data_IF_510742793220
#
_entry.id   IF_510742793220
#
_cell.length_a   1.000
_cell.length_b   1.000
_cell.length_c   1.000
_cell.angle_alpha   90.00
_cell.angle_beta   90.00
_cell.angle_gamma   90.00
#
_symmetry.space_group_name_H-M   'P 1'
#
loop_
_entity.id
_entity.type
_entity.pdbx_description
1 polymer ?
#
# COMPACT_ATOMS: atom_id res chain seq x y z
N UNK A 1 -5.19 -11.09 10.54
CA UNK A 1 -5.57 -10.11 9.85
C UNK A 1 -5.19 -8.75 10.68
N UNK A 2 -3.93 -8.05 10.24
CA UNK A 2 -3.96 -6.58 10.87
C UNK A 2 -4.82 -5.64 10.19
N UNK A 3 -5.61 -4.93 10.93
CA UNK A 3 -6.25 -3.24 10.31
C UNK A 3 -5.45 -2.28 10.07
N UNK A 4 -5.11 -2.05 8.77
CA UNK A 4 -4.44 -0.43 8.41
C UNK A 4 -5.55 0.54 7.70
N UNK A 5 -5.34 1.69 7.84
CA UNK A 5 -6.14 2.45 7.83
C UNK A 5 -5.68 3.48 6.53
N UNK A 6 -6.34 3.01 5.33
CA UNK A 6 -6.29 3.73 3.67
C UNK A 6 -7.35 5.03 3.68
N UNK A 7 -6.68 5.57 4.37
CA UNK A 7 -7.32 6.94 4.43
C UNK A 7 -6.54 8.70 4.72
N UNK A 8 -6.76 10.01 3.97
CA UNK A 8 -5.65 10.41 3.63
C UNK A 8 -4.86 10.81 4.80
N UNK A 9 -3.09 10.74 4.13
CA UNK A 9 -1.98 10.88 5.51
C UNK A 9 -1.17 11.48 4.56
N UNK A 10 -0.56 12.76 5.89
CA UNK A 10 -0.02 13.95 5.58
C UNK A 10 1.73 13.31 5.95
N UNK A 11 2.52 13.19 5.66
CA UNK A 11 4.08 13.02 5.99
C UNK A 11 5.01 13.85 6.00
N UNK A 12 5.53 14.75 6.81
CA UNK A 12 6.72 15.86 6.88
C UNK A 12 7.97 14.97 6.74
N UNK A 13 8.48 15.64 5.37
CA UNK A 13 9.88 14.93 5.27
C UNK A 13 10.96 16.08 4.95
N UNK A 14 12.36 15.53 4.68
CA UNK A 14 13.03 16.88 4.59
C UNK A 14 12.95 17.51 3.54
N UNK A 15 12.66 16.79 2.77
CA UNK A 15 12.10 18.13 1.48
C UNK A 15 10.80 18.53 0.87
N UNK A 16 10.16 18.46 1.86
CA UNK A 16 8.75 19.08 2.31
C UNK A 16 7.68 18.03 2.63
N UNK A 17 6.30 18.55 2.35
CA UNK A 17 5.00 17.58 2.79
C UNK A 17 5.38 16.51 1.55
N UNK A 18 4.41 14.79 1.90
CA UNK A 18 4.70 13.95 1.18
C UNK A 18 3.50 13.44 1.56
N UNK A 19 2.31 13.28 0.57
CA UNK A 19 1.43 13.34 0.30
C UNK A 19 0.88 11.84 -0.42
N UNK A 20 0.76 10.48 -0.17
CA UNK A 20 0.65 9.75 -0.61
C UNK A 20 -0.62 9.52 -1.40
N UNK A 21 -1.28 8.87 -2.52
CA UNK A 21 -3.17 8.80 -2.98
C UNK A 21 -2.60 7.63 -3.49
N UNK A 22 -3.99 6.58 -3.86
CA UNK A 22 -4.01 5.16 -4.19
C UNK A 22 -3.92 5.83 -5.68
N UNK A 23 -4.43 4.70 -6.91
CA UNK A 23 -4.24 4.85 -7.81
C UNK A 23 -5.77 5.34 -8.21
N UNK A 24 -6.66 5.14 -8.11
CA UNK A 24 -7.90 5.47 -8.37
C UNK A 24 -8.42 6.65 -7.62
N UNK A 25 -7.51 7.05 -6.91
CA UNK A 25 -7.55 8.52 -5.99
C UNK A 25 -8.67 8.74 -5.07
N UNK A 26 -8.98 7.15 -4.55
CA UNK A 26 -10.10 6.81 -3.60
C UNK A 26 -9.55 6.35 -2.29
N UNK A 27 -10.26 6.62 -1.26
CA UNK A 27 -10.01 5.56 0.11
C UNK A 27 -10.78 5.12 0.71
N UNK A 28 -10.30 3.93 0.78
CA UNK A 28 -11.29 2.78 1.11
C UNK A 28 -11.18 2.58 2.90
N UNK A 29 -10.81 3.81 3.41
CA UNK A 29 -10.83 3.34 4.90
C UNK A 29 -10.37 2.32 5.40
N UNK A 30 -10.81 1.45 6.86
CA UNK A 30 -9.92 0.36 7.47
C UNK A 30 -10.00 -0.79 6.09
N UNK A 31 -8.88 -1.22 6.30
CA UNK A 31 -8.41 -2.57 5.24
C UNK A 31 -7.86 -3.53 5.71
N UNK A 32 -7.97 -4.86 5.96
CA UNK A 32 -7.21 -5.46 6.64
C UNK A 32 -5.40 -5.62 5.51
N UNK A 33 -4.30 -6.08 5.98
CA UNK A 33 -2.85 -5.67 5.53
C UNK A 33 -2.60 -7.17 4.31
N UNK A 34 -3.69 -7.82 4.40
CA UNK A 34 -3.99 -8.64 3.27
C UNK A 34 -4.86 -8.11 1.85
N UNK A 35 -6.08 -7.34 2.22
CA UNK A 35 -6.60 -6.86 1.29
C UNK A 35 -6.00 -5.53 0.72
N UNK A 36 -5.22 -4.76 1.60
CA UNK A 36 -4.00 -3.96 0.92
C UNK A 36 -3.04 -4.52 0.34
N UNK A 37 -2.46 -5.59 0.78
CA UNK A 37 -1.15 -5.84 0.03
C UNK A 37 -1.94 -6.70 -1.45
N UNK A 38 -2.42 -7.49 -1.43
CA UNK A 38 -3.46 -7.72 -2.90
C UNK A 38 -3.90 -7.00 -3.88
N UNK A 39 -5.07 -5.81 -3.37
CA UNK A 39 -5.26 -4.72 -4.02
C UNK A 39 -4.11 -3.80 -4.22
N UNK A 40 -2.96 -4.04 -3.64
CA UNK A 40 -2.33 -2.90 -4.11
C UNK A 40 -2.03 -1.33 -3.66
N UNK A 41 -2.46 -1.14 -2.35
CA UNK A 41 -3.02 0.42 -2.33
C UNK A 41 -2.25 0.77 -1.14
N UNK A 42 -1.38 2.23 -1.87
CA UNK A 42 -0.26 2.71 -1.81
C UNK A 42 -0.63 3.26 0.16
N UNK A 43 -1.24 3.99 0.46
CA UNK A 43 -1.41 4.81 1.57
C UNK A 43 -1.44 3.62 2.85
N UNK A 44 -2.25 2.26 2.87
CA UNK A 44 -1.41 1.14 3.78
C UNK A 44 -0.14 0.77 4.12
N UNK A 45 0.39 0.55 2.30
CA UNK A 45 1.87 0.29 1.98
C UNK A 45 3.09 1.42 2.76
N UNK A 46 2.42 2.65 2.48
CA UNK A 46 2.98 3.47 3.63
C UNK A 46 3.05 3.57 4.86
N UNK A 47 1.71 3.63 5.31
CA UNK A 47 1.55 3.06 6.95
C UNK A 47 2.30 2.31 7.37
N UNK A 48 2.43 0.94 6.52
CA UNK A 48 3.45 -0.19 7.06
C UNK A 48 4.89 0.16 7.22
N UNK A 49 5.05 0.82 6.35
CA UNK A 49 6.67 1.17 6.42
C UNK A 49 6.97 2.18 7.48
N UNK A 50 5.93 3.06 8.05
CA UNK A 50 6.16 3.29 9.25
C UNK A 50 5.69 3.31 10.30
N UNK A 51 5.50 1.50 10.11
CA UNK A 51 5.46 1.13 11.28
C UNK A 51 6.73 0.46 11.84
N UNK A 52 7.12 -0.35 10.41
CA UNK A 52 8.59 -0.81 10.45
C UNK A 52 9.98 -0.26 10.05
N UNK A 53 9.56 0.80 9.97
CA UNK A 53 10.99 1.94 9.42
C UNK A 53 11.74 1.74 8.51
N UNK A 54 12.12 2.92 7.99
CA UNK A 54 12.10 2.72 6.63
C UNK A 54 13.94 1.93 6.23
N UNK A 55 14.99 2.39 7.53
CA UNK A 55 16.45 1.81 7.08
C UNK A 55 15.98 0.15 7.32
N UNK A 56 15.27 -0.67 8.31
CA UNK A 56 15.32 -2.32 8.45
C UNK A 56 14.18 -2.47 7.13
N UNK A 57 13.33 -1.79 6.02
CA UNK A 57 12.72 -2.11 5.12
C UNK A 57 13.99 -2.03 3.93
N UNK A 58 14.73 -1.23 3.81
CA UNK A 58 15.62 -1.03 2.75
C UNK A 58 16.54 -2.18 3.44
N UNK A 59 17.08 -2.55 4.37
CA UNK A 59 18.44 -3.52 4.40
C UNK A 59 17.14 -4.57 4.06
N UNK A 60 16.02 -4.98 4.49
CA UNK A 60 15.92 -6.29 3.96
C UNK A 60 15.73 -6.35 2.41
N UNK A 61 15.37 -5.84 1.83
CA UNK A 61 15.22 -5.13 -0.10
C UNK A 61 17.35 -5.38 -0.52
N UNK A 62 17.89 -4.91 0.07
CA UNK A 62 19.24 -5.00 -0.14
C UNK A 62 19.30 -7.21 0.14
N UNK A 63 18.90 -7.24 1.31
CA UNK A 63 18.70 -8.78 1.55
C UNK A 63 18.16 -9.46 0.20
N UNK A 64 17.50 -9.01 -0.31
CA UNK A 64 17.03 -9.92 -1.64
C UNK A 64 18.01 -9.13 -2.88
N UNK A 65 18.98 -9.40 -3.05
CA UNK A 65 19.83 -9.01 -3.52
C UNK A 65 19.70 -7.82 -4.48
N UNK A 66 18.81 -6.51 -3.86
CA UNK A 66 18.74 -5.41 -4.77
C UNK A 66 20.55 -4.26 -4.34
N UNK A 67 21.25 -4.47 -5.63
CA UNK A 67 22.48 -4.21 -4.95
C UNK A 67 22.23 -2.50 -5.40
N UNK A 68 21.54 -1.83 -6.02
CA UNK A 68 21.24 -0.54 -6.41
C UNK A 68 21.17 0.10 -5.04
N UNK A 69 20.52 -0.05 -4.17
CA UNK A 69 20.10 0.42 -2.96
C UNK A 69 21.27 1.07 -1.94
N UNK A 70 22.30 1.79 -2.47
CA UNK A 70 23.46 2.18 -1.73
C UNK A 70 23.47 2.92 -1.17
N UNK A 71 22.20 4.38 -0.77
CA UNK A 71 22.21 4.78 -0.35
C UNK A 71 20.82 4.40 1.35
N UNK A 72 21.04 4.97 2.24
CA UNK A 72 20.44 4.84 3.85
C UNK A 72 18.88 5.14 2.96
N UNK A 73 17.85 4.71 4.31
CA UNK A 73 16.74 5.03 4.40
C UNK A 73 16.10 6.27 4.52
N UNK A 74 17.07 7.40 4.85
CA UNK A 74 16.45 8.92 4.80
C UNK A 74 16.87 9.40 3.39
N UNK A 75 17.51 8.64 2.80
CA UNK A 75 17.61 8.92 1.23
C UNK A 75 16.71 8.52 0.53
N UNK A 76 16.03 7.40 0.50
CA UNK A 76 15.15 6.80 -0.22
C UNK A 76 13.75 7.69 0.88
N UNK A 77 13.66 7.94 2.02
CA UNK A 77 12.47 8.20 2.90
C UNK A 77 11.36 6.79 2.40
N UNK A 78 10.01 7.46 2.70
CA UNK A 78 8.79 6.88 2.61
C UNK A 78 8.55 6.35 1.23
N UNK A 79 8.57 7.10 0.06
CA UNK A 79 8.75 6.72 -0.94
C UNK A 79 9.02 5.74 -1.39
N UNK A 80 10.23 5.16 -1.02
CA UNK A 80 10.59 3.44 -0.55
C UNK A 80 9.08 2.47 -1.10
N UNK A 81 8.25 2.52 -0.05
CA UNK A 81 7.21 1.94 -0.41
C UNK A 81 6.50 1.72 -1.36
N UNK A 82 6.41 3.01 -2.32
CA UNK A 82 5.72 2.55 -3.50
C UNK A 82 6.57 2.58 -4.90
N UNK A 83 8.00 1.88 -4.23
CA UNK A 83 8.87 1.56 -5.44
C UNK A 83 9.43 2.29 -6.25
N UNK A 84 9.74 3.37 -5.06
CA UNK A 84 10.64 4.57 -5.74
C UNK A 84 12.23 4.52 -6.43
N UNK A 85 12.80 2.49 -6.28
CA UNK A 85 14.19 2.60 -6.31
C UNK A 85 14.24 1.93 -7.52
N UNK A 86 15.26 2.06 -8.21
CA UNK A 86 15.29 1.27 -9.77
C UNK A 86 15.79 -0.35 -9.35
N UNK A 87 15.66 -1.05 -10.16
CA UNK A 87 16.02 -2.32 -10.29
C UNK A 87 15.90 -3.35 -11.30
N UNK A 88 16.62 -3.82 -11.69
CA UNK A 88 16.54 -5.02 -12.47
C UNK A 88 15.40 -5.90 -12.88
N UNK A 89 14.91 -6.51 -13.90
CA UNK A 89 14.21 -7.27 -13.72
C UNK A 89 14.51 -8.67 -13.74
N UNK A 90 15.71 -8.79 -13.36
CA UNK A 90 16.22 -10.14 -12.88
C UNK A 90 16.42 -10.15 -11.32
N UNK A 91 16.87 -8.57 -10.61
CA UNK A 91 16.76 -8.58 -9.37
C UNK A 91 15.65 -9.40 -9.03
N UNK A 92 14.49 -8.45 -9.28
CA UNK A 92 13.24 -8.29 -9.03
C UNK A 92 12.56 -9.92 -9.43
N UNK A 93 12.76 -10.83 -10.09
CA UNK A 93 12.62 -12.20 -9.90
C UNK A 93 13.07 -12.80 -9.14
N UNK A 94 14.85 -12.65 -8.73
CA UNK A 94 15.54 -13.40 -7.77
C UNK A 94 14.95 -12.94 -6.20
N UNK A 95 14.16 -11.47 -5.78
CA UNK A 95 13.52 -11.45 -4.72
C UNK A 95 12.06 -12.35 -4.80
N UNK A 96 11.23 -12.00 -5.64
CA UNK A 96 10.07 -13.15 -5.58
C UNK A 96 10.56 -14.82 -5.73
N UNK A 97 11.47 -15.17 -6.21
CA UNK A 97 11.42 -16.60 -6.28
C UNK A 97 12.26 -16.90 -4.79
N UNK A 98 12.88 -15.57 -3.66
CA UNK A 98 12.97 -16.06 -2.56
C UNK A 98 11.78 -16.73 -1.69
N UNK A 99 10.79 -15.48 -1.78
CA UNK A 99 9.32 -16.02 -1.18
C UNK A 99 9.02 -17.12 -1.59
N UNK A 100 8.89 -17.39 -3.23
CA UNK A 100 8.28 -19.08 -3.44
C UNK A 100 9.45 -20.21 -3.15
N UNK A 101 10.73 -19.73 -2.46
CA UNK A 101 11.45 -20.74 -2.01
C UNK A 101 11.47 -20.92 -0.32
N UNK A 102 10.45 -19.93 0.39
CA UNK A 102 10.05 -19.95 1.59
C UNK A 102 10.86 -19.13 2.35
N UNK A 103 11.32 -17.96 1.58
CA UNK A 103 12.27 -17.24 1.92
C UNK A 103 13.61 -17.06 1.81
N UNK A 104 14.17 -18.02 1.62
CA UNK A 104 15.10 -18.26 0.95
C UNK A 104 15.91 -17.90 -0.32
N UNK A 105 16.74 -16.97 -0.35
CA UNK A 105 17.35 -16.30 -1.42
C UNK A 105 18.55 -16.76 -1.90
N UNK A 106 18.80 -17.09 -3.06
CA UNK A 106 19.95 -17.45 -3.82
C UNK A 106 20.45 -16.70 -4.77
N UNK A 107 21.55 -16.64 -5.36
CA UNK A 107 22.12 -16.09 -6.92
C UNK A 107 21.26 -16.92 -7.65
N UNK A 108 21.12 -16.28 -9.01
CA UNK A 108 20.27 -16.98 -10.67
C UNK A 108 21.17 -17.60 -11.04
N UNK A 109 20.87 -18.74 -11.86
CA UNK A 109 21.91 -18.99 -12.98
C UNK A 109 21.31 -19.27 -14.25
N UNK A 110 22.06 -18.94 -15.36
CA UNK A 110 21.64 -18.66 -16.71
C UNK A 110 22.25 -20.08 -17.02
N UNK A 111 22.73 -20.98 -16.70
CA UNK A 111 23.43 -22.00 -17.16
C UNK A 111 22.95 -23.30 -16.04
N UNK A 112 22.89 -24.71 -16.74
CA UNK A 112 22.74 -25.98 -15.89
C UNK A 112 24.60 -26.32 -15.47
N UNK A 113 25.25 -25.79 -16.05
CA UNK A 113 26.52 -25.92 -15.48
C UNK A 113 27.25 -24.75 -14.05
N UNK A 114 26.64 -23.89 -14.32
CA UNK A 114 26.83 -22.47 -13.31
C UNK A 114 27.14 -22.96 -11.79
N UNK A 115 27.71 -22.55 -10.97
CA UNK A 115 28.00 -23.01 -9.95
C UNK A 115 26.68 -22.42 -8.73
N UNK A 116 26.11 -23.19 -8.52
CA UNK A 116 24.71 -23.02 -7.17
C UNK A 116 25.44 -22.34 -6.03
N UNK A 117 25.05 -20.73 -6.19
CA UNK A 117 25.15 -20.04 -4.97
C UNK A 117 25.06 -20.53 -3.55
N UNK A 118 25.30 -19.92 -2.33
CA UNK A 118 24.57 -20.08 -1.48
C UNK A 118 23.27 -19.86 -0.99
N UNK A 119 22.78 -20.38 0.00
CA UNK A 119 20.87 -20.21 0.01
C UNK A 119 21.23 -19.35 1.48
N UNK A 120 20.40 -17.75 1.38
CA UNK A 120 20.94 -16.79 2.74
C UNK A 120 19.19 -17.10 3.01
N UNK A 121 19.03 -17.27 4.13
CA UNK A 121 17.54 -16.85 4.52
C UNK A 121 17.57 -15.47 4.62
N UNK A 122 16.62 -14.92 4.03
CA UNK A 122 16.00 -13.65 4.13
C UNK A 122 14.97 -12.98 4.87
N UNK A 123 13.91 -14.46 5.66
CA UNK A 123 12.48 -14.16 6.07
C UNK A 123 12.61 -15.27 5.99
N UNK A 124 11.38 -15.48 7.40
CA UNK A 124 10.82 -17.06 7.86
C UNK A 124 10.06 -17.89 6.88
N UNK A 125 10.28 -18.84 6.56
CA UNK A 125 9.03 -19.94 6.00
C UNK A 125 8.01 -19.62 5.96
N UNK A 126 7.19 -18.98 7.31
CA UNK A 126 6.27 -18.94 7.83
C UNK A 126 5.73 -17.41 6.92
N UNK A 127 6.76 -16.33 7.24
CA UNK A 127 6.58 -15.18 6.54
C UNK A 127 6.65 -15.19 5.10
N UNK A 128 7.02 -16.06 4.73
CA UNK A 128 7.16 -15.85 3.28
C UNK A 128 5.87 -16.61 2.44
N UNK A 129 5.67 -17.55 3.46
CA UNK A 129 4.04 -18.74 2.79
C UNK A 129 2.75 -17.38 3.03
N UNK A 130 3.05 -16.52 3.93
CA UNK A 130 1.84 -15.97 4.27
C UNK A 130 1.50 -14.70 3.51
N UNK A 131 2.94 -14.27 2.74
CA UNK A 131 2.69 -13.42 2.03
C UNK A 131 2.42 -13.91 0.33
N UNK A 132 2.92 -15.13 0.07
CA UNK A 132 2.37 -16.24 -0.89
C UNK A 132 0.80 -16.51 -1.22
N UNK A 133 0.27 -16.57 0.03
CA UNK A 133 -1.07 -16.88 0.91
C UNK A 133 -2.17 -15.64 0.49
N UNK A 134 -1.40 -14.57 1.03
CA UNK A 134 -2.10 -13.02 0.80
C UNK A 134 -1.89 -12.82 -1.11
N UNK A 135 -0.77 -13.02 -1.49
CA UNK A 135 -1.16 -12.29 -3.24
C UNK A 135 -1.48 -13.76 -3.95
N UNK A 136 -1.69 -14.64 -3.34
CA UNK A 136 -2.40 -15.93 -3.99
C UNK A 136 -4.28 -15.35 -4.35
N UNK A 137 -5.12 -14.61 -3.09
CA UNK A 137 -6.48 -14.45 -2.83
C UNK A 137 -6.52 -13.56 -3.77
N UNK A 138 -7.38 -14.06 -4.82
CA UNK A 138 -8.21 -13.25 -5.78
C UNK A 138 -9.31 -12.70 -5.16
N UNK A 139 -9.86 -12.97 -3.83
CA UNK A 139 -11.29 -12.14 -3.28
C UNK A 139 -10.88 -10.86 -2.85
N UNK A 140 -9.39 -11.45 -1.89
CA UNK A 140 -8.79 -9.73 -1.50
C UNK A 140 -8.00 -9.25 -3.00
N UNK A 141 -7.76 -9.41 -4.06
CA UNK A 141 -7.54 -8.51 -4.79
C UNK A 141 -8.63 -8.11 -5.50
N UNK A 142 -9.60 -7.95 -5.66
CA UNK A 142 -10.98 -7.75 -6.40
C UNK A 142 -11.64 -6.18 -5.98
N UNK A 143 -11.18 -5.50 -5.10
CA UNK A 143 -11.46 -3.97 -4.51
C UNK A 143 -10.38 -3.39 -5.43
N UNK A 144 -9.96 -3.53 -5.75
CA UNK A 144 -8.77 -2.94 -7.19
C UNK A 144 -9.06 -3.34 -8.67
N UNK A 145 -9.13 -4.78 -8.69
CA UNK A 145 -8.95 -5.53 -9.53
C UNK A 145 -9.48 -6.02 -10.54
N UNK A 146 -11.10 -6.37 -9.95
CA UNK A 146 -12.66 -6.86 -9.81
C UNK A 146 -12.44 -8.54 -9.48
N UNK A 147 -13.44 -8.84 -10.23
CA UNK A 147 -13.21 -10.66 -10.27
C UNK A 147 -12.73 -11.06 -11.22
N UNK A 148 -12.99 -10.71 -12.70
CA UNK A 148 -12.56 -11.32 -13.39
C UNK A 148 -11.21 -10.87 -13.81
N UNK A 149 -9.91 -11.03 -13.89
CA UNK A 149 -9.17 -10.38 -13.91
C UNK A 149 -7.66 -11.26 -14.92
N UNK A 150 -6.54 -10.54 -15.58
CA UNK A 150 -5.85 -11.77 -15.75
C UNK A 150 -4.78 -12.19 -15.23
N UNK A 151 -4.78 -11.62 -13.73
CA UNK A 151 -4.19 -12.37 -12.51
C UNK A 151 -5.07 -13.40 -11.96
N UNK A 152 -6.44 -13.90 -12.45
CA UNK A 152 -6.69 -14.88 -12.12
C UNK A 152 -6.84 -16.07 -12.75
N UNK A 153 -5.88 -17.19 -12.57
CA UNK A 153 -5.32 -18.51 -12.94
C UNK A 153 -6.16 -19.85 -12.57
N UNK A 154 -6.19 -20.69 -13.34
CA UNK A 154 -7.08 -22.09 -12.64
C UNK A 154 -6.44 -22.98 -11.87
N UNK A 155 -4.86 -22.05 -11.20
CA UNK A 155 -4.16 -22.80 -10.17
C UNK A 155 -3.71 -22.13 -9.92
N UNK A 156 -3.32 -22.61 -8.62
CA UNK A 156 -2.52 -21.14 -7.52
C UNK A 156 -1.44 -20.92 -8.03
N UNK A 157 -1.23 -19.71 -7.82
CA UNK A 157 -0.20 -18.27 -8.11
C UNK A 157 -0.21 -17.31 -7.21
N UNK A 158 0.96 -17.08 -6.92
CA UNK A 158 0.57 -15.67 -5.82
C UNK A 158 1.41 -15.04 -7.27
N UNK A 159 0.50 -13.27 -7.06
CA UNK A 159 0.84 -12.46 -8.41
C UNK A 159 0.91 -10.89 -7.27
N UNK A 160 1.65 -10.44 -7.95
CA UNK A 160 1.43 -8.71 -7.69
C UNK A 160 2.00 -8.06 -9.00
N UNK A 161 1.00 -6.71 -9.63
CA UNK A 161 1.52 -5.69 -10.35
C UNK A 161 2.13 -4.61 -9.81
N UNK A 162 2.72 -4.00 -10.62
CA UNK A 162 3.34 -2.95 -10.42
C UNK A 162 2.99 -1.70 -11.69
N UNK A 163 2.79 -0.22 -11.11
CA UNK A 163 2.86 1.00 -11.98
C UNK A 163 3.33 2.12 -11.70
N UNK A 164 4.31 2.24 -12.69
CA UNK A 164 5.06 3.34 -12.27
C UNK A 164 4.25 4.52 -12.61
N UNK A 165 4.65 5.74 -11.96
CA UNK A 165 3.97 7.35 -12.43
C UNK A 165 4.27 7.33 -13.58
N UNK A 166 3.23 7.96 -14.42
CA UNK A 166 3.18 8.77 -15.67
C UNK A 166 3.21 7.31 -16.57
N UNK A 167 2.74 6.14 -16.23
CA UNK A 167 2.43 4.69 -16.72
C UNK A 167 4.07 4.48 -17.85
N UNK A 168 5.20 4.73 -17.28
CA UNK A 168 6.42 4.57 -17.81
C UNK A 168 6.62 2.87 -17.88
N UNK A 169 6.47 2.19 -16.98
CA UNK A 169 6.53 0.98 -16.27
C UNK A 169 5.42 0.30 -16.40
N UNK A 170 5.46 -1.25 -16.50
CA UNK A 170 4.19 -2.22 -16.55
C UNK A 170 5.06 -3.30 -15.76
N UNK A 171 5.02 -3.65 -14.79
CA UNK A 171 5.22 -4.92 -13.82
C UNK A 171 4.13 -6.11 -13.55
N UNK A 172 4.58 -7.18 -13.73
CA UNK A 172 3.43 -8.40 -13.13
C UNK A 172 4.46 -9.40 -13.15
N UNK A 173 4.72 -9.74 -11.80
CA UNK A 173 5.40 -10.61 -10.81
C UNK A 173 5.03 -11.71 -10.07
N UNK A 174 5.01 -13.04 -10.54
CA UNK A 174 4.36 -13.66 -9.68
C UNK A 174 5.15 -15.31 -9.85
N UNK A 175 4.38 -16.25 -8.78
CA UNK A 175 5.17 -17.45 -8.70
C UNK A 175 4.07 -18.16 -8.40
N UNK A 176 4.48 -20.05 -8.69
CA UNK A 176 3.78 -20.76 -8.68
C UNK A 176 4.63 -21.68 -7.44
N UNK A 177 3.80 -22.93 -7.51
CA UNK A 177 4.45 -23.57 -6.97
C UNK A 177 6.42 -24.17 -7.56
N UNK A 178 6.09 -24.15 -8.73
CA UNK A 178 7.13 -24.30 -9.58
C UNK A 178 7.79 -23.31 -10.23
N UNK A 179 7.33 -22.39 -10.60
CA UNK A 179 8.08 -21.37 -11.35
C UNK A 179 7.90 -20.08 -10.49
N UNK A 180 8.75 -18.81 -10.92
CA UNK A 180 8.63 -18.10 -10.76
C UNK A 180 8.77 -17.51 -12.26
N UNK A 181 8.05 -16.28 -12.92
CA UNK A 181 7.59 -15.60 -13.22
C UNK A 181 7.68 -14.20 -13.17
N UNK A 182 8.66 -13.18 -13.93
CA UNK A 182 8.51 -11.69 -14.21
C UNK A 182 8.12 -11.14 -15.30
N UNK A 183 7.29 -10.42 -15.74
CA UNK A 183 7.20 -9.46 -17.05
C UNK A 183 7.35 -8.05 -16.68
N UNK A 184 8.06 -7.17 -17.47
CA UNK A 184 7.98 -6.26 -17.53
C UNK A 184 7.47 -5.37 -18.62
N UNK A 185 7.26 -4.12 -18.92
CA UNK A 185 6.64 -3.66 -20.39
C UNK A 185 6.77 -2.18 -20.46
N UNK A 186 7.33 -1.59 -21.09
CA UNK A 186 7.54 -0.31 -21.00
C UNK A 186 8.62 -0.09 -22.60
N UNK A 187 8.68 1.58 -22.55
CA UNK A 187 9.68 2.16 -23.45
C UNK A 187 11.11 2.03 -23.00
N UNK A 188 12.02 2.01 -23.94
CA UNK A 188 12.86 1.89 -23.37
C UNK A 188 13.68 2.91 -23.61
N UNK A 189 13.42 4.00 -24.01
CA UNK A 189 13.55 5.60 -23.53
C UNK A 189 13.08 6.08 -22.45
N UNK A 190 12.27 5.49 -21.96
CA UNK A 190 11.48 5.72 -20.65
C UNK A 190 10.37 6.60 -20.78
N UNK A 191 9.74 6.88 -21.77
CA UNK A 191 8.86 7.66 -22.24
C UNK A 191 7.02 6.90 -21.76
N UNK A 192 6.22 7.70 -21.25
CA UNK A 192 5.15 7.02 -21.14
C UNK A 192 4.40 6.48 -22.09
N UNK A 193 3.70 5.10 -21.98
CA UNK A 193 3.15 4.79 -22.60
C UNK A 193 1.53 4.78 -22.34
N UNK A 194 1.01 5.07 -23.79
CA UNK A 194 -0.75 5.57 -23.63
C UNK A 194 -1.67 4.29 -23.22
N UNK A 195 -2.40 4.59 -21.97
CA UNK A 195 -3.08 4.38 -21.82
C UNK A 195 -2.95 2.53 -21.57
N UNK A 196 -1.62 2.16 -20.70
CA UNK A 196 -1.55 1.05 -20.42
C UNK A 196 -1.01 0.90 -18.94
N UNK A 197 -1.68 0.19 -18.21
CA UNK A 197 -1.52 0.04 -16.59
C UNK A 197 -1.13 -1.43 -16.34
N UNK A 198 -0.44 -1.98 -15.17
CA UNK A 198 0.30 -3.21 -15.06
C UNK A 198 -0.45 -4.31 -15.25
N UNK A 199 -1.88 -4.05 -15.23
CA UNK A 199 -3.57 -4.78 -15.76
C UNK A 199 -3.57 -5.57 -16.97
N UNK A 200 -3.12 -4.50 -17.87
CA UNK A 200 -3.44 -4.24 -19.25
C UNK A 200 -2.36 -4.54 -20.19
N UNK A 201 -0.77 -4.13 -19.37
CA UNK A 201 0.12 -4.51 -20.15
C UNK A 201 0.75 -5.53 -20.20
N UNK A 202 1.53 -5.97 -18.67
CA UNK A 202 2.35 -6.66 -18.04
C UNK A 202 1.74 -7.96 -17.71
N UNK A 203 0.64 -7.80 -17.11
CA UNK A 203 0.06 -9.28 -16.74
C UNK A 203 -0.54 -10.30 -17.65
N UNK A 204 -1.16 -10.01 -18.97
CA UNK A 204 -1.67 -10.88 -20.12
C UNK A 204 -0.49 -11.61 -20.43
N UNK A 205 0.62 -10.81 -20.86
CA UNK A 205 1.49 -11.73 -20.81
C UNK A 205 2.13 -12.99 -19.95
N UNK A 206 2.08 -12.46 -18.55
CA UNK A 206 2.30 -13.08 -17.79
C UNK A 206 1.21 -14.15 -17.01
N UNK A 207 -0.19 -13.90 -17.15
CA UNK A 207 -0.97 -14.84 -17.38
C UNK A 207 -0.75 -16.33 -18.49
N UNK A 208 -0.21 -15.86 -19.53
CA UNK A 208 -0.24 -16.71 -21.12
C UNK A 208 1.13 -17.62 -20.82
N UNK A 209 2.07 -16.74 -20.61
CA UNK A 209 3.54 -17.72 -19.65
C UNK A 209 3.37 -18.71 -18.54
N UNK A 210 2.33 -18.35 -17.34
CA UNK A 210 2.16 -19.22 -16.47
C UNK A 210 1.28 -20.27 -16.97
N UNK A 211 0.29 -19.93 -17.95
CA UNK A 211 -0.56 -21.25 -18.37
C UNK A 211 0.14 -21.97 -19.03
N UNK A 212 1.09 -21.49 -20.05
CA UNK A 212 1.85 -22.60 -20.69
C UNK A 212 3.26 -23.23 -20.16
N UNK A 213 3.18 -22.94 -18.80
CA UNK A 213 4.31 -23.28 -17.76
C UNK A 213 3.85 -24.43 -16.78
N UNK A 214 2.87 -23.73 -16.13
CA UNK A 214 2.21 -24.66 -15.33
C UNK A 214 0.85 -25.01 -15.76
N UNK A 215 0.75 -26.51 -16.09
CA UNK A 215 -0.58 -27.19 -16.62
C UNK A 215 -0.95 -28.16 -15.71
N UNK A 216 -0.63 -28.44 -14.73
CA UNK A 216 -0.89 -29.79 -13.93
C UNK A 216 -1.03 -29.83 -12.13
N UNK A 217 -0.13 -28.69 -11.49
CA UNK A 217 -0.70 -28.36 -9.64
C UNK A 217 -1.01 -27.48 -9.79
N UNK A 218 -2.57 -27.91 -9.36
CA UNK A 218 -3.55 -26.76 -9.00
C UNK A 218 -3.53 -26.32 -7.39
N UNK A 219 -2.95 -27.34 -6.73
CA UNK A 219 -3.16 -27.11 -5.06
C UNK A 219 -2.30 -25.85 -4.78
N UNK A 220 -2.78 -25.24 -3.72
CA UNK A 220 -1.78 -24.34 -3.02
C UNK A 220 -0.83 -25.04 -2.06
N UNK A 221 0.41 -24.12 -2.02
CA UNK A 221 1.26 -24.97 -0.42
C UNK A 221 0.87 -25.25 0.48
N UNK A 222 1.05 -26.49 1.07
CA UNK A 222 0.47 -26.16 2.79
C UNK A 222 1.58 -25.26 3.69
N UNK A 223 0.45 -25.16 4.80
CA UNK A 223 1.35 -23.53 5.69
C UNK A 223 2.48 -24.52 6.19
N UNK A 224 3.89 -23.88 5.97
CA UNK A 224 5.33 -24.68 6.96
C UNK A 224 4.34 -24.84 8.33
N UNK A 225 4.94 -25.73 9.52
CA UNK A 225 5.12 -25.68 10.76
C UNK A 225 4.82 -24.18 11.71
N UNK A 226 4.27 -23.94 12.66
CA UNK A 226 4.23 -22.54 13.22
C UNK A 226 3.24 -21.52 12.45
N UNK A 227 2.14 -22.21 11.63
CA UNK A 227 1.53 -21.73 10.94
C UNK A 227 -0.16 -22.09 11.63
N UNK A 228 -1.05 -21.27 11.79
CA UNK A 228 -2.25 -21.46 12.61
C UNK A 228 -3.24 -20.84 11.70
N UNK A 229 -4.85 -22.15 11.59
CA UNK A 229 -5.47 -21.22 11.01
C UNK A 229 -6.85 -21.09 11.90
N UNK A 230 -7.49 -19.62 11.86
CA UNK A 230 -8.20 -19.24 12.69
C UNK A 230 -9.29 -18.99 11.59
N UNK A 231 -10.79 -19.10 12.10
CA UNK A 231 -11.85 -18.10 12.20
C UNK A 231 -11.87 -16.62 12.45
N UNK A 232 -11.92 -15.96 11.26
CA UNK A 232 -11.72 -14.26 11.82
C UNK A 232 -13.39 -13.53 11.42
N UNK A 233 -13.85 -12.39 12.27
CA UNK A 233 -14.61 -11.18 12.08
C UNK A 233 -13.81 -9.89 12.29
N UNK A 234 -14.63 -9.35 10.99
CA UNK A 234 -14.70 -8.04 11.42
C UNK A 234 -15.71 -6.91 11.80
N UNK A 235 -15.01 -6.38 13.00
CA UNK A 235 -15.89 -5.10 13.77
C UNK A 235 -16.29 -4.54 12.86
N UNK A 236 -17.63 -3.61 12.48
CA UNK A 236 -18.06 -2.61 11.52
C UNK A 236 -18.15 -2.75 10.18
N UNK A 237 -18.60 -3.79 9.83
CA UNK A 237 -18.56 -4.41 8.47
C UNK A 237 -17.10 -4.32 7.83
N UNK A 238 -15.78 -3.90 8.18
CA UNK A 238 -15.16 -3.52 7.41
C UNK A 238 -14.90 -4.42 6.25
N UNK A 239 -14.61 -6.30 6.57
CA UNK A 239 -14.48 -6.96 5.79
C UNK A 239 -15.48 -8.03 5.83
N UNK A 240 -15.76 -9.16 4.92
CA UNK A 240 -16.76 -10.21 5.25
C UNK A 240 -16.21 -11.34 6.15
N UNK A 241 -16.41 -11.93 7.40
CA UNK A 241 -15.69 -13.23 8.03
C UNK A 241 -15.23 -14.22 7.09
N UNK A 242 -13.99 -14.73 7.28
CA UNK A 242 -13.11 -15.72 6.50
C UNK A 242 -12.48 -16.92 7.45
N UNK A 243 -11.44 -17.43 6.86
CA UNK A 243 -10.45 -18.61 7.41
C UNK A 243 -9.38 -17.36 7.30
N UNK A 244 -8.47 -17.19 7.79
CA UNK A 244 -7.44 -16.36 7.71
C UNK A 244 -5.91 -17.43 8.20
N UNK A 245 -4.55 -17.76 8.04
CA UNK A 245 -3.65 -17.66 8.69
C UNK A 245 -2.78 -16.65 9.38
N UNK A 246 -2.17 -17.11 10.52
CA UNK A 246 -1.00 -16.62 11.45
C UNK A 246 0.24 -17.30 11.80
N UNK A 247 0.88 -16.32 12.42
CA UNK A 247 2.20 -17.05 13.41
C UNK A 247 1.77 -17.82 14.28
N UNK A 248 1.73 -18.70 14.55
CA UNK A 248 1.35 -19.32 16.14
C UNK A 248 1.31 -18.53 17.10
N UNK A 249 0.40 -18.36 17.68
CA UNK A 249 -0.01 -17.48 19.00
C UNK A 249 0.16 -15.86 18.53
N UNK A 250 -0.07 -15.74 17.66
CA UNK A 250 -0.22 -14.23 17.13
C UNK A 250 -1.72 -14.57 16.35
N UNK A 251 -2.78 -15.50 16.35
CA UNK A 251 -3.65 -15.11 15.81
C UNK A 251 -4.81 -14.57 16.75
N UNK A 252 -5.85 -13.94 16.24
CA UNK A 252 -6.83 -13.41 17.10
C UNK A 252 -8.50 -13.63 16.17
N UNK A 253 -9.00 -13.58 16.98
CA UNK A 253 -10.84 -14.04 15.95
C UNK A 253 -11.86 -12.79 15.63
N UNK A 254 -11.57 -11.69 16.28
CA UNK A 254 -11.98 -10.47 15.78
C UNK A 254 -11.06 -9.47 15.63
N UNK A 255 -11.21 -8.66 15.08
CA UNK A 255 -10.79 -7.17 14.48
C UNK A 255 -11.20 -6.40 14.04
N UNK A 256 -10.55 -5.03 14.64
CA UNK A 256 -11.77 -4.01 14.53
C UNK A 256 -10.65 -2.64 14.39
N UNK A 257 -10.91 -1.69 13.55
CA UNK A 257 -10.22 -0.33 13.29
C UNK A 257 -10.17 0.15 14.88
N UNK A 258 -8.93 1.03 14.98
CA UNK A 258 -8.76 1.55 16.62
C UNK A 258 -10.01 2.42 17.03
N UNK A 259 -10.34 2.18 18.10
CA UNK A 259 -11.47 3.12 18.77
C UNK A 259 -11.04 4.68 18.74
N UNK A 260 -11.62 5.43 18.00
CA UNK A 260 -11.33 7.16 18.18
C UNK A 260 -10.29 7.99 18.95
N UNK A 261 -10.77 6.97 20.63
CA UNK A 261 -9.92 7.32 21.67
C UNK A 261 -8.12 6.89 21.57
N UNK A 262 -8.22 5.97 20.29
CA UNK A 262 -6.61 5.75 20.43
C UNK A 262 -5.69 5.80 18.81
N UNK A 263 -7.08 7.11 18.72
CA UNK A 263 -6.44 7.31 17.23
C UNK A 263 -6.08 8.73 17.28
N UNK A 264 -4.80 9.19 16.86
CA UNK A 264 -3.98 10.21 16.60
C UNK A 264 -5.28 11.05 16.46
N UNK A 265 -5.05 13.05 17.04
CA UNK A 265 -5.86 13.55 16.31
C UNK A 265 -6.01 13.86 14.91
N UNK A 266 -6.30 14.09 14.17
CA UNK A 266 -6.19 14.79 12.33
C UNK A 266 -7.39 15.36 11.84
N UNK A 267 -7.16 16.27 11.01
CA UNK A 267 -7.78 16.49 9.71
C UNK A 267 -8.51 15.95 8.88
N UNK A 268 -9.90 15.70 8.68
CA UNK A 268 -10.45 14.71 7.73
C UNK A 268 -11.23 15.32 6.78
N UNK A 269 -11.67 16.82 7.20
CA UNK A 269 -12.23 17.85 5.67
C UNK A 269 -11.79 18.95 6.48
N UNK A 270 -11.73 20.06 5.88
CA UNK A 270 -11.45 19.47 3.76
C UNK A 270 -10.13 18.17 4.12
N UNK A 271 -10.11 17.68 2.75
CA UNK A 271 -8.88 16.71 2.12
C UNK A 271 -7.85 17.41 1.79
N UNK A 272 -6.72 17.64 2.22
CA UNK A 272 -5.36 18.29 1.04
C UNK A 272 -5.56 17.85 -0.09
N UNK A 273 -5.30 18.61 -1.10
CA UNK A 273 -5.73 19.32 -2.29
C UNK A 273 -7.11 19.28 -2.32
N UNK A 274 -7.98 18.90 -1.79
CA UNK A 274 -9.16 19.77 -2.49
C UNK A 274 -9.66 21.17 -2.82
N UNK A 275 -9.68 20.69 -4.21
CA UNK A 275 -10.67 22.29 -4.68
C UNK A 275 -12.28 22.58 -4.80
N UNK A 276 -12.60 23.47 -3.38
CA UNK A 276 -13.78 23.50 -3.66
C UNK A 276 -14.38 24.77 -4.47
N UNK A 277 -15.58 24.66 -5.68
CA UNK A 277 -16.28 25.76 -6.46
C UNK A 277 -17.07 26.81 -5.61
N UNK A 278 -17.01 28.34 -5.28
CA UNK A 278 -18.10 28.58 -4.76
C UNK A 278 -19.23 28.48 -5.86
N UNK A 279 -20.12 28.73 -5.94
CA UNK A 279 -21.44 28.71 -7.08
C UNK A 279 -22.29 30.20 -6.58
N UNK A 280 -21.96 30.81 -8.14
CA UNK A 280 -22.17 32.15 -7.96
C UNK A 280 -23.85 31.82 -7.95
N UNK A 281 -24.40 31.01 -7.86
CA UNK A 281 -26.32 31.75 -7.98
C UNK A 281 -26.61 30.64 -6.68
N UNK A 282 -25.87 30.42 -5.62
CA UNK A 282 -26.05 30.29 -3.81
C UNK A 282 -25.61 31.31 -3.24
N UNK A 283 -26.36 31.59 -2.39
CA UNK A 283 -26.02 33.00 -1.67
C UNK A 283 -24.66 32.24 -0.30
N UNK A 284 -23.35 33.12 -0.48
CA UNK A 284 -22.39 32.96 -0.05
C UNK A 284 -22.22 32.89 1.95
N UNK A 285 -23.69 33.37 2.32
CA UNK A 285 -23.58 32.74 3.43
C UNK A 285 -23.89 30.86 4.11
N UNK A 286 -24.36 30.81 2.86
CA UNK A 286 -24.51 29.02 2.84
C UNK A 286 -23.68 28.10 2.04
N UNK A 287 -22.68 28.90 1.39
CA UNK A 287 -21.40 27.87 0.85
C UNK A 287 -20.88 28.04 1.59
N UNK A 288 -20.64 27.38 3.14
CA UNK A 288 -19.84 27.05 4.21
C UNK A 288 -19.02 25.92 4.35
N UNK A 289 -17.85 25.43 4.27
CA UNK A 289 -17.02 24.63 4.81
C UNK A 289 -17.28 23.50 6.00
N UNK A 290 -17.50 22.38 6.38
CA UNK A 290 -17.94 22.03 7.51
C UNK A 290 -16.25 21.25 7.85
N UNK A 291 -15.63 21.87 9.20
CA UNK A 291 -14.37 21.42 9.20
C UNK A 291 -14.45 20.18 10.03
N UNK A 292 -13.97 18.88 9.51
CA UNK A 292 -13.92 17.51 9.95
C UNK A 292 -12.52 17.11 10.99
N UNK A 293 -13.14 16.56 11.96
CA UNK A 293 -11.48 16.25 13.13
C UNK A 293 -11.90 14.62 13.38
N UNK A 294 -11.33 13.94 12.99
CA UNK A 294 -11.26 12.84 13.67
C UNK A 294 -10.18 12.33 15.09
N UNK A 295 -10.35 11.35 15.63
CA UNK A 295 -9.20 11.25 17.24
C UNK A 295 -10.13 12.06 18.21
N UNK A 296 -8.90 11.67 18.97
CA UNK A 296 -8.94 12.55 20.56
C UNK A 296 -8.61 13.94 20.31
N UNK A 297 -9.35 15.19 20.38
CA UNK A 297 -9.14 16.16 19.73
C UNK A 297 -9.74 17.48 20.48
N UNK A 298 -10.69 16.67 21.56
CA UNK A 298 -10.91 17.54 22.89
C UNK A 298 -10.19 18.83 23.45
N UNK A 299 -8.75 18.39 23.33
CA UNK A 299 -7.79 19.11 23.86
C UNK A 299 -6.63 20.16 22.64
N UNK A 300 -7.24 20.41 21.48
CA UNK A 300 -6.72 20.59 20.15
C UNK A 300 -7.75 21.75 19.61
N UNK A 301 -6.69 22.98 18.94
CA UNK A 301 -7.32 23.80 18.43
C UNK A 301 -7.21 24.22 16.37
N UNK A 302 -8.15 24.29 15.93
CA UNK A 302 -8.08 24.59 14.56
C UNK A 302 -7.89 26.43 14.24
N UNK A 303 -7.01 25.64 13.53
CA UNK A 303 -6.41 27.50 12.74
C UNK A 303 -6.65 27.29 11.22
N UNK A 304 -7.64 28.51 10.36
CA UNK A 304 -7.39 28.45 9.51
C UNK A 304 -6.49 29.69 8.93
N UNK A 305 -4.99 29.74 8.27
CA UNK A 305 -4.40 30.33 7.50
C UNK A 305 -4.13 31.15 9.18
N UNK A 306 -4.51 32.15 9.26
CA UNK A 306 -3.96 32.89 10.31
C UNK A 306 -5.40 33.09 11.39
N UNK A 307 -6.45 32.83 11.37
CA UNK A 307 -7.53 32.80 11.86
C UNK A 307 -7.80 31.57 13.00
N UNK A 308 -8.32 32.28 14.00
CA UNK A 308 -8.19 30.97 15.43
C UNK A 308 -9.88 30.48 14.59
N UNK A 309 -9.88 29.27 14.51
CA UNK A 309 -11.87 28.68 14.48
C UNK A 309 -12.08 27.82 15.63
N UNK A 310 -11.89 27.96 16.59
CA UNK A 310 -11.68 27.51 18.64
C UNK A 310 -11.72 26.00 18.41
N UNK A 311 -11.79 25.15 19.46
CA UNK A 311 -11.49 24.31 19.19
C UNK A 311 -11.84 22.89 18.16
N UNK A 312 -11.06 22.31 18.21
CA UNK A 312 -11.21 20.94 16.78
C UNK A 312 -12.31 19.94 17.20
N UNK A 313 -13.15 20.06 17.84
CA UNK A 313 -14.42 18.76 18.18
C UNK A 313 -15.12 19.57 18.01
N UNK A 314 -15.63 21.09 18.01
CA UNK A 314 -16.56 21.79 17.53
C UNK A 314 -17.37 22.05 16.59
N UNK A 315 -16.50 21.13 15.65
CA UNK A 315 -17.02 20.77 13.88
C UNK A 315 -17.09 22.39 13.21
N UNK A 316 -16.51 23.26 13.10
CA UNK A 316 -16.38 24.83 12.59
C UNK A 316 -16.93 25.06 11.43
N UNK A 317 -18.05 25.40 10.79
CA UNK A 317 -18.74 26.10 9.56
C UNK A 317 -17.92 26.93 9.26
N UNK A 318 -16.88 27.19 8.30
CA UNK A 318 -16.08 28.34 7.54
C UNK A 318 -16.38 28.65 6.41
N UNK A 319 -16.29 29.89 6.13
CA UNK A 319 -16.25 30.51 4.81
C UNK A 319 -14.71 31.05 4.61
N UNK A 320 -14.50 30.17 3.40
CA UNK A 320 -13.14 30.56 3.19
C UNK A 320 -13.14 31.31 1.84
N UNK A 321 -12.73 32.35 1.26
CA UNK A 321 -12.63 33.28 0.13
C UNK A 321 -11.52 32.45 -0.77
N UNK A 322 -11.87 32.57 -2.06
CA UNK A 322 -11.73 32.71 -3.61
C UNK A 322 -9.73 32.69 -2.87
N UNK A 323 -8.82 31.03 -3.24
CA UNK A 323 -7.61 30.95 -3.07
C UNK A 323 -7.22 29.63 -2.08
N UNK A 324 -5.58 29.78 -2.22
CA UNK A 324 -5.23 28.86 -1.42
C UNK A 324 -5.26 28.74 -0.09
N UNK A 325 -5.81 27.89 1.07
CA UNK A 325 -5.81 27.98 2.58
C UNK A 325 -5.51 27.09 3.29
N UNK A 326 -4.93 27.14 4.44
CA UNK A 326 -3.82 26.25 5.17
C UNK A 326 -4.62 26.08 6.53
N UNK A 327 -5.31 24.31 7.00
CA UNK A 327 -6.03 24.43 8.11
C UNK A 327 -4.78 23.49 8.88
N UNK A 328 -4.46 23.86 10.38
CA UNK A 328 -3.85 23.65 11.11
C UNK A 328 -4.76 22.96 12.11
N UNK A 329 -4.38 22.02 13.16
CA UNK A 329 -4.62 21.23 14.16
C UNK A 329 -3.35 21.08 15.07
N UNK A 330 -3.78 22.03 16.56
CA UNK A 330 -2.72 22.42 17.32
C UNK A 330 -2.83 22.25 18.68
N UNK A 331 -2.30 21.29 19.36
CA UNK A 331 -2.65 20.99 20.93
C UNK A 331 -2.58 22.20 21.89
N UNK A 332 -2.44 21.93 23.43
CA UNK A 332 -2.16 22.86 24.00
C UNK A 332 -0.78 23.32 23.96
N UNK A 333 0.16 22.86 24.16
CA UNK A 333 1.24 23.15 23.81
C UNK A 333 2.49 23.86 22.62
N UNK A 334 0.66 24.48 21.68
CA UNK A 334 1.53 25.20 20.15
C UNK A 334 1.77 24.02 19.17
N UNK A 335 2.25 23.08 19.32
CA UNK A 335 2.67 22.18 18.57
C UNK A 335 1.28 22.01 17.34
N UNK A 336 2.01 21.77 16.05
CA UNK A 336 1.06 21.48 14.89
C UNK A 336 1.18 19.96 15.02
N UNK A 337 -0.10 19.30 15.30
CA UNK A 337 -0.53 17.84 15.77
C UNK A 337 -0.67 17.64 14.15
N UNK A 338 -1.37 17.70 13.16
CA UNK A 338 -2.29 17.82 12.09
C UNK A 338 -2.28 19.40 11.21
N UNK A 339 -1.84 19.40 9.65
CA UNK A 339 -2.21 20.35 8.67
C UNK A 339 -2.67 20.05 7.06
N UNK A 340 -3.50 20.77 6.73
CA UNK A 340 -4.19 20.48 5.11
C UNK A 340 -4.00 21.83 4.71
N UNK A 341 -4.14 20.97 2.99
CA UNK A 341 -4.08 22.30 2.27
C UNK A 341 -4.96 22.42 1.67
N UNK A 342 -6.10 23.32 1.06
CA UNK A 342 -6.81 23.29 -0.25
C UNK A 342 -6.97 24.69 -0.66
N UNK A 343 -8.08 24.42 -2.13
CA UNK A 343 -8.11 25.56 -2.80
C UNK A 343 -9.55 25.95 -2.59
N UNK A 344 -9.63 27.21 -2.77
CA UNK A 344 -11.56 27.44 -2.91
C UNK A 344 -11.40 28.55 -4.64
N UNK A 345 -11.86 27.99 -5.37
CA UNK A 345 -12.37 28.47 -6.51
C UNK A 345 -13.46 29.81 -7.20
#
# INVERSE_FOLDING_TARGET
>A
ASILDDSPVQLDTATGLYVPQNYDRDFKGPVSARTALAGSLNVPAVRTLLLVGVEPFRDRLWDTGYRGLSEDGQYYGFSLALGSAEVTLLEQVAAYRSLARGGRWSPLRLTSDAPVGPDRVVTSAQAAWLIGDMLADSNARAVTFGLDSALSLPFWAAVKTGTSKGLRDNWCIGFSRRYTVGVWVGNLEGDPMRAVSGTSGAAPVWRDVMRALDQGDTKPPLPPAGIERRAIAFVGGIEQPRFDYFLRGTGQARFAAAPAAARRPRITNPVSGSVYALDPDIPIAHQRLSIGVSGQAAAHRLWLDRRDLGAADAAPLVLAGPGRHLIRLVDLGGRVVDQVAFTVR
#
